data_IF_663351833627
#
_entry.id   IF_663351833627
#
_cell.length_a   1.000
_cell.length_b   1.000
_cell.length_c   1.000
_cell.angle_alpha   90.00
_cell.angle_beta   90.00
_cell.angle_gamma   90.00
#
_symmetry.space_group_name_H-M   'P 1'
#
loop_
_entity.id
_entity.type
_entity.pdbx_description
1 polymer ?
#
# COMPACT_ATOMS: atom_id res chain seq x y z
N UNK A 1 -6.85 3.54 12.35
CA UNK A 1 -6.82 2.57 13.22
C UNK A 1 -5.78 1.52 12.53
N UNK A 2 -5.19 0.67 13.36
CA UNK A 2 -4.07 -0.37 13.45
C UNK A 2 -4.64 -1.82 14.04
N UNK A 3 -4.11 -2.46 13.72
CA UNK A 3 -3.93 -4.08 14.27
C UNK A 3 -2.76 -5.09 13.67
N UNK A 4 -2.75 -5.66 14.95
CA UNK A 4 -2.04 -6.77 14.81
C UNK A 4 -2.18 -8.05 15.78
N UNK A 5 -2.16 -9.12 14.67
CA UNK A 5 -2.58 -10.93 15.39
C UNK A 5 -0.83 -11.15 15.69
N UNK A 6 -0.98 -11.89 16.98
CA UNK A 6 0.17 -12.68 16.92
C UNK A 6 0.09 -14.25 17.22
N UNK A 7 -0.33 -15.30 16.76
CA UNK A 7 -0.41 -16.99 17.10
C UNK A 7 1.52 -17.41 16.94
N UNK A 8 1.43 -18.23 18.41
CA UNK A 8 2.51 -19.23 17.98
C UNK A 8 2.66 -20.42 18.48
N UNK A 9 2.52 -21.14 18.11
CA UNK A 9 2.30 -22.90 18.64
C UNK A 9 3.55 -23.37 17.93
N UNK A 10 3.58 -24.56 19.82
CA UNK A 10 4.51 -25.42 19.55
C UNK A 10 4.30 -26.33 18.43
N UNK A 11 4.58 -27.02 17.81
CA UNK A 11 4.10 -28.10 16.47
C UNK A 11 5.04 -29.34 17.51
N UNK A 12 5.71 -29.78 16.38
CA UNK A 12 6.61 -31.18 16.63
C UNK A 12 7.81 -31.16 16.86
N UNK A 13 8.08 -32.14 18.65
CA UNK A 13 9.07 -32.01 18.89
C UNK A 13 9.68 -30.60 19.52
N UNK A 14 10.68 -30.51 19.37
CA UNK A 14 11.34 -28.86 19.87
C UNK A 14 11.02 -27.67 18.87
N UNK A 15 10.19 -27.53 17.99
CA UNK A 15 10.00 -26.40 16.35
C UNK A 15 8.69 -26.24 17.31
N UNK A 16 8.94 -24.70 17.25
CA UNK A 16 7.80 -23.43 17.28
C UNK A 16 7.85 -23.33 16.08
N UNK A 17 6.51 -22.73 15.18
CA UNK A 17 5.64 -21.94 14.47
C UNK A 17 5.24 -20.69 14.97
N UNK A 18 5.43 -19.40 14.61
CA UNK A 18 5.04 -18.06 14.17
C UNK A 18 4.32 -17.33 13.41
N UNK A 19 3.11 -17.24 13.15
CA UNK A 19 2.60 -16.40 12.17
C UNK A 19 2.36 -15.05 12.68
N UNK A 20 2.35 -14.05 12.33
CA UNK A 20 2.12 -12.85 12.87
C UNK A 20 1.49 -12.08 11.15
N UNK A 21 0.03 -10.97 11.69
CA UNK A 21 -0.62 -10.52 10.72
C UNK A 21 -0.23 -8.59 11.21
N UNK A 22 0.05 -7.76 10.38
CA UNK A 22 -0.26 -6.33 10.76
C UNK A 22 -1.09 -5.83 9.68
N UNK A 23 -2.06 -4.57 10.27
CA UNK A 23 -2.32 -4.00 9.40
C UNK A 23 -3.01 -2.30 9.93
N UNK A 24 -2.44 -1.55 8.97
CA UNK A 24 -3.24 -0.05 9.23
C UNK A 24 -4.15 0.16 8.19
N UNK A 25 -4.77 1.74 8.55
CA UNK A 25 -5.78 2.07 8.04
C UNK A 25 -5.50 3.63 8.12
N UNK A 26 -5.47 4.25 7.42
CA UNK A 26 -5.05 5.66 7.40
C UNK A 26 -6.97 6.08 6.81
N UNK A 27 -7.57 6.81 7.13
CA UNK A 27 -8.80 7.54 6.91
C UNK A 27 -8.53 9.19 7.17
N UNK A 28 -9.54 9.91 6.27
CA UNK A 28 -9.30 10.99 5.34
C UNK A 28 -8.03 12.26 5.50
N UNK A 29 -7.07 11.19 4.68
CA UNK A 29 -5.59 11.77 4.66
C UNK A 29 -5.51 12.73 4.12
N UNK A 30 -4.63 13.84 3.88
CA UNK A 30 -4.04 14.62 2.83
C UNK A 30 -3.08 14.28 1.50
N UNK A 31 -3.86 14.31 0.41
CA UNK A 31 -2.98 13.99 -0.71
C UNK A 31 -2.75 15.28 -1.54
N UNK A 32 -2.26 14.98 -2.53
CA UNK A 32 -1.68 16.22 -3.51
C UNK A 32 -2.20 15.60 -5.06
N UNK A 33 -2.62 16.77 -6.00
CA UNK A 33 -2.99 16.31 -6.88
C UNK A 33 -2.57 17.91 -7.91
N UNK A 34 -2.62 17.58 -9.33
CA UNK A 34 -2.09 18.62 -9.95
C UNK A 34 -3.55 18.99 -10.79
N UNK A 35 -3.84 20.43 -10.85
CA UNK A 35 -5.27 20.96 -11.21
C UNK A 35 -4.64 21.58 -12.61
N UNK A 36 -3.49 21.88 -12.90
CA UNK A 36 -3.13 22.21 -14.30
C UNK A 36 -3.03 20.92 -15.58
N UNK A 37 -3.94 20.03 -15.60
CA UNK A 37 -3.57 19.00 -15.90
C UNK A 37 -4.36 20.03 -17.68
N UNK A 38 -4.17 18.95 -18.83
CA UNK A 38 -5.12 19.13 -20.29
C UNK A 38 -6.52 18.91 -19.92
N UNK A 39 -7.19 20.20 -20.73
CA UNK A 39 -8.45 19.30 -20.74
C UNK A 39 -8.83 17.85 -21.80
N UNK A 40 -9.35 17.61 -21.09
CA UNK A 40 -9.98 15.71 -21.84
C UNK A 40 -10.34 16.00 -22.83
N UNK A 41 -9.69 14.96 -24.08
CA UNK A 41 -10.38 15.20 -25.23
C UNK A 41 -11.60 14.35 -25.87
N UNK A 42 -11.47 13.40 -25.15
CA UNK A 42 -12.62 12.33 -24.69
C UNK A 42 -13.02 11.67 -23.43
N UNK A 43 -14.24 11.62 -22.91
CA UNK A 43 -14.53 10.87 -21.90
C UNK A 43 -14.94 9.36 -22.50
N UNK A 44 -14.24 8.52 -22.06
CA UNK A 44 -14.90 6.83 -22.09
C UNK A 44 -15.66 6.31 -21.53
N UNK A 45 -16.43 5.21 -21.58
CA UNK A 45 -17.35 4.40 -20.72
C UNK A 45 -16.78 4.66 -19.76
N UNK A 46 -17.49 4.47 -18.69
CA UNK A 46 -17.25 4.12 -17.37
C UNK A 46 -16.49 5.59 -16.71
N UNK A 47 -17.11 7.15 -17.70
CA UNK A 47 -16.28 8.32 -16.76
C UNK A 47 -14.64 8.60 -17.13
N UNK A 48 -13.85 7.42 -17.48
CA UNK A 48 -12.54 7.86 -17.54
C UNK A 48 -11.69 8.89 -18.82
N UNK A 49 -11.11 10.17 -18.14
CA UNK A 49 -10.89 10.62 -18.73
C UNK A 49 -9.54 10.22 -19.58
N UNK A 50 -9.68 10.69 -20.51
CA UNK A 50 -8.94 10.40 -21.62
C UNK A 50 -7.82 11.88 -22.46
N UNK A 51 -7.20 11.89 -22.16
CA UNK A 51 -6.16 12.92 -23.00
C UNK A 51 -5.37 12.71 -23.78
N UNK A 52 -5.23 13.14 -25.12
CA UNK A 52 -4.66 12.61 -25.90
C UNK A 52 -3.13 13.18 -26.08
N UNK A 53 -2.00 12.62 -26.77
CA UNK A 53 -0.47 12.70 -26.71
C UNK A 53 -0.28 14.07 -27.30
N UNK A 54 0.55 14.78 -26.74
CA UNK A 54 0.32 16.10 -27.54
C UNK A 54 -0.90 17.01 -26.67
N UNK A 55 -1.91 16.64 -25.79
CA UNK A 55 -2.33 17.65 -25.30
C UNK A 55 -1.59 18.55 -24.25
N UNK A 56 -1.71 19.92 -24.51
CA UNK A 56 -1.29 21.09 -23.76
C UNK A 56 -2.05 21.16 -22.36
N UNK A 57 -1.14 21.35 -21.26
CA UNK A 57 -1.20 22.03 -19.95
C UNK A 57 -2.56 23.07 -20.14
N UNK A 58 -3.74 23.15 -19.12
CA UNK A 58 -4.94 23.75 -19.29
C UNK A 58 -4.42 25.66 -19.39
N UNK A 59 -3.17 25.92 -18.56
CA UNK A 59 -2.66 26.98 -18.67
C UNK A 59 -1.00 26.18 -18.77
N UNK A 60 -0.59 26.94 -20.10
CA UNK A 60 0.51 26.84 -20.77
C UNK A 60 1.42 27.25 -20.18
N UNK A 61 1.32 28.34 -19.76
CA UNK A 61 2.61 29.27 -19.14
C UNK A 61 2.64 28.90 -17.45
N UNK A 62 1.90 28.43 -17.25
CA UNK A 62 2.88 27.24 -15.77
C UNK A 62 2.66 25.99 -15.79
N UNK A 63 3.65 25.52 -15.10
CA UNK A 63 3.79 23.84 -15.05
C UNK A 63 3.01 23.40 -14.26
N UNK A 64 3.36 22.33 -13.70
CA UNK A 64 2.44 21.84 -12.52
C UNK A 64 2.31 22.67 -11.66
N UNK A 65 0.39 22.67 -11.44
CA UNK A 65 -0.36 23.39 -10.18
C UNK A 65 -0.60 22.41 -9.44
N UNK A 66 0.24 22.48 -8.13
CA UNK A 66 -0.07 21.32 -6.92
C UNK A 66 -1.30 22.13 -5.67
N UNK A 67 -2.11 21.28 -6.06
CA UNK A 67 -3.56 21.37 -5.03
C UNK A 67 -3.27 20.52 -3.89
N UNK A 68 -3.40 20.44 -2.49
CA UNK A 68 -3.62 19.71 -1.16
C UNK A 68 -5.28 19.33 -0.94
N UNK A 69 -5.61 18.33 -1.00
CA UNK A 69 -6.50 17.95 -0.89
C UNK A 69 -7.28 16.79 0.52
N UNK A 70 -8.21 16.63 1.05
CA UNK A 70 -8.76 16.38 2.04
C UNK A 70 -9.54 14.53 1.56
N UNK A 71 -9.70 13.51 2.45
CA UNK A 71 -10.33 12.27 1.77
C UNK A 71 -9.69 11.44 1.58
N UNK A 72 -8.32 11.25 1.34
CA UNK A 72 -7.51 10.19 1.21
C UNK A 72 -8.19 8.82 2.04
N UNK A 73 -7.75 8.08 1.79
CA UNK A 73 -7.81 6.70 2.78
C UNK A 73 -6.56 6.26 1.85
N UNK A 74 -5.92 5.21 3.16
CA UNK A 74 -4.65 4.58 2.77
C UNK A 74 -5.08 2.64 3.85
N UNK A 75 -4.18 1.87 3.30
CA UNK A 75 -4.40 0.52 3.83
C UNK A 75 -2.86 -0.49 3.38
N UNK A 76 -2.70 -0.54 4.59
CA UNK A 76 -1.43 -1.34 4.95
C UNK A 76 -1.84 -2.58 6.42
N UNK A 77 -0.84 -3.74 4.86
CA UNK A 77 -1.35 -5.25 5.46
C UNK A 77 0.60 -5.92 5.66
N UNK A 78 0.43 -7.06 6.20
CA UNK A 78 1.80 -7.10 6.19
C UNK A 78 1.51 -8.48 6.70
N UNK A 79 2.24 -9.97 6.39
CA UNK A 79 2.18 -11.05 7.21
C UNK A 79 3.87 -11.16 7.49
N UNK A 80 4.04 -11.79 8.54
CA UNK A 80 4.92 -13.09 8.86
C UNK A 80 5.53 -14.23 9.15
N UNK A 81 5.46 -15.00 9.10
CA UNK A 81 5.73 -16.33 9.18
C UNK A 81 7.40 -16.83 9.49
N UNK A 82 7.54 -17.40 10.93
CA UNK A 82 8.83 -17.93 11.35
C UNK A 82 8.92 -19.43 12.10
N UNK A 83 10.02 -20.24 12.12
CA UNK A 83 10.16 -21.26 12.73
C UNK A 83 11.16 -21.61 13.20
N UNK A 84 11.25 -21.88 13.95
CA UNK A 84 11.76 -22.16 15.01
C UNK A 84 12.53 -23.66 15.83
N UNK A 85 13.28 -24.45 15.37
CA UNK A 85 13.12 -25.54 15.99
C UNK A 85 14.85 -25.82 17.01
N UNK A 86 14.50 -26.34 18.30
CA UNK A 86 16.15 -26.64 19.08
C UNK A 86 16.59 -27.72 18.68
N UNK A 87 17.47 -28.38 18.19
CA UNK A 87 18.29 -29.73 17.98
C UNK A 87 18.71 -30.36 19.25
N UNK A 88 18.50 -30.84 20.03
CA UNK A 88 18.34 -31.82 21.02
C UNK A 88 19.68 -33.02 21.10
N UNK A 89 19.58 -33.86 19.99
CA UNK A 89 20.55 -34.62 19.64
C UNK A 89 21.42 -34.06 18.90
N UNK A 90 22.52 -34.21 19.83
CA UNK A 90 24.24 -33.28 19.06
C UNK A 90 24.21 -33.61 17.45
N UNK A 91 25.01 -32.31 16.62
CA UNK A 91 25.28 -32.55 15.40
C UNK A 91 26.79 -32.64 16.03
N UNK A 92 26.85 -34.03 16.29
CA UNK A 92 28.89 -34.35 16.14
C UNK A 92 29.06 -35.09 14.69
N UNK A 93 30.24 -33.91 14.48
CA UNK A 93 30.99 -34.34 13.09
C UNK A 93 32.56 -35.15 13.41
#
# INVERSE_FOLDING_TARGET
>A
MQYNLNVQRQFFGNTIVSVAYVGSRGVNLFGQGDVNTAIPTQVLPGGIEFFAAGSKRRNPNFGQARQIYQGFNSWYNSGTASMARRFSNGLQF
#
